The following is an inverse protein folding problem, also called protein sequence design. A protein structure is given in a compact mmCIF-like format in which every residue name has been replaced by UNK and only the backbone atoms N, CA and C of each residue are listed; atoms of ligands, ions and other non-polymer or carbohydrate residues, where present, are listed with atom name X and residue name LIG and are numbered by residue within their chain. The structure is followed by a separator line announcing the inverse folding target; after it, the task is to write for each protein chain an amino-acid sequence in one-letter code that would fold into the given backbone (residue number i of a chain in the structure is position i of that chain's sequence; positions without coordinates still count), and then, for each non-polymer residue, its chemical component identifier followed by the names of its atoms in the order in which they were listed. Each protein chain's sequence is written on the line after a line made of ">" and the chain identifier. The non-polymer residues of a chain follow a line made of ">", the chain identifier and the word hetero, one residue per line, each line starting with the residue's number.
data_IF_395768478793
#
_entry.id   IF_395768478793
#
_cell.length_a   1.000
_cell.length_b   1.000
_cell.length_c   1.000
_cell.angle_alpha   90.00
_cell.angle_beta   90.00
_cell.angle_gamma   90.00
#
_symmetry.space_group_name_H-M   'P 1'
#
loop_
_entity.id
_entity.type
_entity.pdbx_description
1 polymer ?
#
# COMPACT_ATOMS: atom_id res chain seq x y z
N UNK A 1 -4.40 -29.68 17.01
CA UNK A 1 -5.24 -30.58 15.97
C UNK A 1 -6.28 -29.23 15.04
N UNK A 2 -6.25 -28.28 15.51
CA UNK A 2 -7.17 -27.50 14.22
C UNK A 2 -6.53 -27.01 13.11
N UNK A 3 -4.89 -26.77 13.25
CA UNK A 3 -3.93 -26.33 12.33
C UNK A 3 -3.40 -27.76 11.72
N UNK A 4 -3.95 -29.08 12.13
CA UNK A 4 -4.72 -30.12 10.47
C UNK A 4 -5.26 -30.11 10.19
N UNK A 5 -5.97 -29.75 10.24
CA UNK A 5 -7.74 -30.36 9.62
C UNK A 5 -8.03 -29.52 8.33
N UNK A 6 -6.75 -28.59 7.87
CA UNK A 6 -6.90 -27.85 6.16
C UNK A 6 -7.46 -28.55 5.15
N UNK A 7 -7.40 -29.55 4.83
CA UNK A 7 -7.44 -30.47 3.93
C UNK A 7 -8.98 -30.49 3.41
N UNK A 8 -9.86 -30.10 4.13
CA UNK A 8 -11.23 -30.20 4.02
C UNK A 8 -12.19 -29.98 5.18
N UNK A 9 -12.19 -28.57 5.70
CA UNK A 9 -12.83 -28.23 6.72
C UNK A 9 -14.46 -28.20 6.53
N UNK A 10 -15.16 -29.33 5.96
CA UNK A 10 -16.37 -29.83 6.54
C UNK A 10 -17.23 -28.28 6.67
N UNK A 11 -18.64 -27.86 6.31
CA UNK A 11 -18.62 -26.29 6.67
C UNK A 11 -19.50 -27.25 8.13
N UNK A 12 -19.90 -27.99 8.52
CA UNK A 12 -20.12 -28.28 10.11
C UNK A 12 -19.22 -27.86 11.09
N UNK A 13 -17.59 -28.75 10.18
CA UNK A 13 -17.01 -28.30 11.58
C UNK A 13 -16.47 -26.97 11.50
N UNK A 14 -16.44 -25.93 11.22
CA UNK A 14 -16.65 -24.96 11.07
C UNK A 14 -17.38 -24.05 11.66
N UNK A 15 -18.36 -24.63 11.82
CA UNK A 15 -19.79 -23.95 12.43
C UNK A 15 -19.47 -24.52 14.06
N UNK A 16 -18.93 -25.81 14.36
CA UNK A 16 -18.97 -25.93 15.56
C UNK A 16 -17.62 -25.39 16.30
N UNK A 17 -16.59 -25.35 15.37
CA UNK A 17 -15.19 -24.09 16.02
C UNK A 17 -15.83 -22.88 16.32
N UNK A 18 -16.81 -22.09 15.40
CA UNK A 18 -16.61 -20.80 15.27
C UNK A 18 -17.94 -20.54 16.56
N UNK A 19 -18.52 -21.48 16.45
CA UNK A 19 -19.60 -21.53 17.83
C UNK A 19 -19.07 -21.64 19.38
N UNK A 20 -18.10 -22.69 19.26
CA UNK A 20 -17.17 -22.79 20.80
C UNK A 20 -16.27 -21.74 20.93
N UNK A 21 -15.31 -21.38 19.76
CA UNK A 21 -14.82 -20.01 20.10
C UNK A 21 -15.19 -18.69 20.53
N UNK A 22 -16.60 -18.43 19.81
CA UNK A 22 -17.48 -17.17 19.91
C UNK A 22 -17.64 -17.54 20.94
N UNK A 23 -18.36 -18.72 21.06
CA UNK A 23 -18.82 -18.43 22.65
C UNK A 23 -17.64 -18.37 23.94
N UNK A 24 -16.64 -18.60 23.82
CA UNK A 24 -15.47 -18.25 24.89
C UNK A 24 -15.21 -16.32 24.81
N UNK A 25 -15.16 -16.02 23.64
CA UNK A 25 -15.01 -14.70 23.58
C UNK A 25 -15.96 -14.12 24.28
N UNK A 26 -17.01 -14.11 23.87
CA UNK A 26 -18.28 -13.53 24.26
C UNK A 26 -18.53 -13.79 26.14
N UNK A 27 -18.48 -15.19 26.67
CA UNK A 27 -18.13 -15.45 28.14
C UNK A 27 -16.74 -14.35 28.92
N UNK A 28 -15.92 -14.59 27.67
CA UNK A 28 -14.39 -13.77 28.27
C UNK A 28 -14.89 -12.08 28.13
N UNK A 29 -15.82 -12.01 27.70
CA UNK A 29 -15.97 -10.00 27.60
C UNK A 29 -14.78 -9.41 26.88
N UNK A 30 -14.39 -10.24 25.72
CA UNK A 30 -13.00 -10.08 24.88
C UNK A 30 -11.96 -9.53 25.89
N UNK A 31 -11.71 -10.56 26.71
CA UNK A 31 -10.58 -9.60 27.23
C UNK A 31 -9.19 -10.31 26.95
N UNK A 32 -8.55 -9.31 26.81
CA UNK A 32 -6.88 -9.22 25.91
C UNK A 32 -6.16 -10.70 25.96
N UNK A 33 -6.23 -11.33 26.84
CA UNK A 33 -5.65 -12.70 26.79
C UNK A 33 -6.60 -13.91 25.97
N UNK A 34 -7.73 -13.82 25.70
CA UNK A 34 -8.15 -14.63 24.87
C UNK A 34 -8.11 -13.89 23.67
N UNK A 35 -8.57 -12.43 23.62
CA UNK A 35 -7.82 -12.41 22.09
C UNK A 35 -7.23 -12.54 21.56
N UNK A 36 -5.63 -12.31 22.43
CA UNK A 36 -4.24 -13.03 22.17
C UNK A 36 -4.14 -13.69 20.76
N UNK A 37 -5.17 -15.04 22.16
CA UNK A 37 -5.02 -16.81 22.10
C UNK A 37 -5.41 -16.99 20.76
N UNK A 38 -6.90 -16.03 20.57
CA UNK A 38 -7.73 -15.92 18.96
C UNK A 38 -6.87 -15.91 18.14
N UNK A 39 -6.48 -14.78 18.33
CA UNK A 39 -5.43 -14.11 17.57
C UNK A 39 -4.56 -15.24 16.57
N UNK A 40 -3.62 -15.61 17.62
CA UNK A 40 -2.72 -16.59 17.26
C UNK A 40 -2.72 -17.70 17.11
N UNK A 41 -4.11 -18.25 16.98
CA UNK A 41 -4.80 -19.28 16.59
C UNK A 41 -6.01 -19.95 15.96
N UNK A 42 -7.05 -18.83 15.51
CA UNK A 42 -7.91 -19.31 14.92
C UNK A 42 -7.82 -17.73 13.88
N UNK A 43 -7.46 -16.71 13.68
CA UNK A 43 -7.52 -15.90 13.02
C UNK A 43 -6.07 -16.13 12.01
N UNK A 44 -5.15 -16.66 12.13
CA UNK A 44 -4.12 -17.51 11.73
C UNK A 44 -4.30 -18.98 10.50
N UNK A 45 -5.79 -19.24 10.82
CA UNK A 45 -6.50 -20.21 9.88
C UNK A 45 -7.13 -19.13 8.71
N UNK A 46 -6.56 -19.50 7.59
CA UNK A 46 -7.34 -19.27 5.77
C UNK A 46 -8.61 -18.64 6.14
N UNK A 47 -9.21 -17.75 5.52
CA UNK A 47 -10.26 -17.56 5.27
C UNK A 47 -11.61 -17.74 5.98
N UNK A 48 -11.09 -17.81 7.63
CA UNK A 48 -11.96 -18.14 8.75
C UNK A 48 -13.19 -17.37 9.01
N UNK A 49 -12.88 -15.96 9.17
CA UNK A 49 -13.64 -14.95 9.09
C UNK A 49 -14.95 -15.21 7.85
N UNK A 50 -14.64 -15.15 6.72
CA UNK A 50 -15.47 -15.18 5.41
C UNK A 50 -15.95 -16.62 5.74
N UNK A 51 -15.57 -17.86 5.83
CA UNK A 51 -16.60 -19.27 6.18
C UNK A 51 -17.67 -19.08 7.08
N UNK A 52 -17.17 -18.60 8.62
CA UNK A 52 -18.01 -17.96 9.50
C UNK A 52 -19.27 -17.12 9.11
N UNK A 53 -18.83 -16.22 7.84
CA UNK A 53 -20.20 -15.19 8.03
C UNK A 53 -21.01 -15.69 7.10
N UNK A 54 -20.18 -16.89 5.45
CA UNK A 54 -21.36 -17.58 4.73
C UNK A 54 -22.08 -18.54 5.44
N UNK A 55 -21.76 -19.67 6.37
CA UNK A 55 -22.35 -20.78 7.12
C UNK A 55 -22.81 -20.49 8.53
N UNK A 56 -22.84 -19.54 9.21
CA UNK A 56 -22.59 -19.53 10.36
C UNK A 56 -23.12 -18.10 10.85
N UNK A 57 -23.78 -17.18 9.89
CA UNK A 57 -24.19 -15.73 9.90
C UNK A 57 -24.52 -15.37 11.24
N UNK A 58 -25.97 -16.28 11.98
CA UNK A 58 -26.63 -15.29 12.98
C UNK A 58 -25.07 -15.11 14.10
N UNK A 59 -24.55 -15.95 13.80
CA UNK A 59 -23.59 -16.64 14.65
C UNK A 59 -22.34 -14.85 14.80
N UNK A 60 -22.04 -15.01 13.78
CA UNK A 60 -21.13 -14.01 13.41
C UNK A 60 -21.88 -12.86 13.55
N UNK A 61 -23.16 -13.01 13.20
CA UNK A 61 -23.82 -11.19 13.22
C UNK A 61 -23.76 -10.92 14.86
N UNK A 62 -23.63 -11.90 15.78
CA UNK A 62 -24.30 -11.13 17.11
C UNK A 62 -23.03 -11.11 17.96
N UNK A 63 -21.57 -11.49 17.16
CA UNK A 63 -20.25 -10.26 17.46
C UNK A 63 -19.99 -9.86 16.70
N UNK A 64 -20.48 -9.65 15.50
CA UNK A 64 -20.20 -8.37 15.12
C UNK A 64 -20.94 -7.11 16.02
N UNK A 65 -22.13 -7.63 16.41
CA UNK A 65 -23.12 -6.73 17.22
C UNK A 65 -22.63 -6.14 18.61
N UNK A 66 -21.09 -7.28 18.81
CA UNK A 66 -20.35 -6.79 20.25
C UNK A 66 -18.72 -6.55 19.95
N UNK A 67 -18.85 -5.82 19.08
CA UNK A 67 -18.09 -4.70 18.17
C UNK A 67 -16.10 -5.73 18.19
N UNK A 68 -16.11 -6.99 17.89
CA UNK A 68 -14.97 -8.06 17.96
C UNK A 68 -14.01 -7.45 16.56
N UNK A 69 -14.36 -6.64 15.61
CA UNK A 69 -13.51 -5.78 15.21
C UNK A 69 -13.13 -4.67 15.90
N UNK A 70 -13.58 -3.71 16.71
CA UNK A 70 -13.31 -2.70 17.64
C UNK A 70 -11.84 -3.26 18.51
N UNK A 71 -12.12 -4.28 19.14
CA UNK A 71 -11.36 -4.71 19.87
C UNK A 71 -10.15 -5.42 19.55
N UNK A 72 -10.16 -5.88 17.98
CA UNK A 72 -8.76 -7.09 17.93
C UNK A 72 -8.18 -5.32 17.04
N UNK A 73 -8.70 -4.43 16.39
CA UNK A 73 -8.14 -3.29 15.97
C UNK A 73 -7.30 -2.69 17.08
N UNK A 74 -8.05 -1.99 17.90
CA UNK A 74 -7.43 -1.84 19.52
C UNK A 74 -5.98 -1.96 19.79
N UNK A 75 -6.20 -3.30 19.93
CA UNK A 75 -4.84 -4.52 20.22
C UNK A 75 -3.64 -4.55 19.21
N UNK A 76 -4.10 -4.68 17.84
CA UNK A 76 -3.75 -4.63 16.92
C UNK A 76 -2.71 -3.60 16.48
N UNK A 77 -3.20 -2.26 16.63
CA UNK A 77 -2.56 -0.59 16.66
C UNK A 77 -1.90 -0.97 17.42
N UNK A 78 -1.58 -1.10 18.46
CA UNK A 78 -0.84 -1.00 19.10
C UNK A 78 0.89 -2.18 18.74
N UNK A 79 1.74 -1.25 18.67
CA UNK A 79 3.19 -1.74 17.68
C UNK A 79 3.30 -2.90 18.87
N UNK A 80 4.01 -2.26 20.12
CA UNK A 80 4.16 -3.14 20.98
C UNK A 80 3.62 -4.89 21.29
N UNK A 81 2.20 -4.30 21.85
CA UNK A 81 1.55 -5.41 21.80
C UNK A 81 1.50 -6.35 21.00
N UNK A 82 1.60 -5.76 19.88
CA UNK A 82 1.47 -6.63 18.24
C UNK A 82 2.88 -7.88 17.72
N UNK A 83 4.08 -6.91 18.11
CA UNK A 83 5.37 -7.40 18.26
C UNK A 83 5.42 -8.91 18.98
N UNK A 84 5.00 -8.54 20.12
CA UNK A 84 4.69 -9.64 20.92
C UNK A 84 3.64 -10.83 21.14
N UNK A 85 2.59 -10.60 20.66
CA UNK A 85 1.47 -11.00 19.73
C UNK A 85 2.03 -12.17 18.76
N UNK A 86 2.79 -11.37 17.52
CA UNK A 86 3.39 -12.14 16.10
C UNK A 86 4.41 -13.14 16.84
N UNK A 87 5.10 -12.42 17.66
CA UNK A 87 6.78 -13.18 18.32
C UNK A 87 6.43 -14.60 17.10
N UNK A 88 5.79 -15.77 17.90
CA UNK A 88 5.87 -17.39 17.13
C UNK A 88 4.75 -17.27 15.87
N UNK A 89 4.25 -16.50 15.19
CA UNK A 89 3.49 -16.46 13.89
C UNK A 89 4.42 -16.68 12.83
N UNK A 90 4.08 -17.85 11.78
CA UNK A 90 5.38 -17.38 10.25
C UNK A 90 4.01 -16.10 9.76
N UNK A 91 5.23 -15.95 8.35
CA UNK A 91 4.78 -15.28 7.52
C UNK A 91 3.40 -15.83 6.54
N UNK A 92 3.10 -16.92 6.63
CA UNK A 92 2.00 -17.40 6.02
C UNK A 92 0.92 -17.23 6.91
N UNK A 93 0.87 -17.25 8.01
CA UNK A 93 -0.04 -17.20 8.90
C UNK A 93 -0.51 -15.27 9.27
N UNK A 94 0.62 -15.15 9.68
CA UNK A 94 0.54 -13.28 9.01
C UNK A 94 -0.27 -12.97 7.81
N UNK A 95 -0.02 -13.86 6.70
CA UNK A 95 -0.87 -13.46 5.38
C UNK A 95 -2.21 -13.73 5.61
N UNK A 96 -2.61 -14.64 6.47
CA UNK A 96 -3.70 -15.32 6.25
C UNK A 96 -4.73 -14.45 7.76
N UNK A 97 -4.26 -13.96 8.86
CA UNK A 97 -4.61 -13.21 9.58
C UNK A 97 -4.78 -11.52 8.99
N UNK A 98 -3.85 -11.40 8.26
CA UNK A 98 -4.13 -9.99 7.45
C UNK A 98 -5.23 -9.93 6.32
N UNK A 99 -5.52 -11.44 6.08
CA UNK A 99 -6.88 -11.55 4.88
C UNK A 99 -7.90 -11.61 5.47
N UNK A 100 -8.11 -12.29 7.34
CA UNK A 100 -8.89 -11.76 8.22
C UNK A 100 -9.52 -10.70 8.55
N UNK A 101 -8.86 -10.12 8.66
CA UNK A 101 -8.69 -8.77 9.43
C UNK A 101 -9.39 -7.77 8.37
N UNK A 102 -9.15 -7.85 7.02
CA UNK A 102 -9.21 -7.39 6.28
C UNK A 102 -10.90 -7.63 5.90
N UNK A 103 -11.13 -9.03 6.03
CA UNK A 103 -12.45 -9.47 5.79
C UNK A 103 -13.36 -8.62 6.82
N UNK A 104 -13.01 -9.10 7.73
CA UNK A 104 -13.64 -8.57 9.22
C UNK A 104 -14.35 -6.65 9.09
N UNK A 105 -12.92 -6.42 8.20
CA UNK A 105 -13.33 -4.75 7.92
C UNK A 105 -14.52 -4.30 6.68
N UNK A 106 -14.19 -5.51 5.78
CA UNK A 106 -15.27 -5.42 4.34
C UNK A 106 -16.98 -5.57 4.91
N UNK A 107 -17.06 -6.42 6.07
CA UNK A 107 -17.87 -6.83 6.60
C UNK A 107 -18.68 -5.50 7.66
N UNK A 108 -17.75 -5.24 7.90
CA UNK A 108 -18.05 -4.00 9.10
C UNK A 108 -17.69 -2.63 9.09
N UNK A 109 -18.52 -1.76 6.93
CA UNK A 109 -18.23 -1.04 6.83
C UNK A 109 -17.99 0.44 7.66
N UNK A 110 -19.33 0.09 8.86
CA UNK A 110 -19.22 1.48 9.44
C UNK A 110 -18.87 1.39 11.11
N UNK A 111 -18.39 0.32 11.43
CA UNK A 111 -17.14 0.55 12.22
C UNK A 111 -15.34 1.03 11.70
N UNK A 112 -15.48 0.43 10.78
CA UNK A 112 -14.63 0.95 9.92
C UNK A 112 -14.47 2.11 9.58
N UNK A 113 -15.11 2.82 9.31
CA UNK A 113 -15.12 4.51 9.06
C UNK A 113 -14.62 5.09 10.48
N UNK A 114 -15.18 4.69 11.15
CA UNK A 114 -15.23 5.34 13.06
C UNK A 114 -13.81 4.92 13.39
N UNK A 115 -13.11 3.61 12.80
CA UNK A 115 -11.62 3.05 13.29
C UNK A 115 -10.79 3.15 12.31
N UNK A 116 -10.98 4.34 11.31
CA UNK A 116 -9.97 4.27 10.20
C UNK A 116 -8.68 4.42 10.58
N UNK A 117 -8.28 5.08 11.44
CA UNK A 117 -6.82 5.48 11.58
C UNK A 117 -6.25 4.22 12.46
N UNK A 118 -7.02 3.91 13.55
CA UNK A 118 -6.66 2.09 14.03
C UNK A 118 -5.90 1.36 13.34
N UNK A 119 -7.18 0.99 12.19
CA UNK A 119 -7.16 0.04 11.07
C UNK A 119 -6.00 0.31 10.45
N UNK A 120 -5.69 1.57 10.05
CA UNK A 120 -3.64 1.68 9.01
C UNK A 120 -3.37 1.41 10.41
N UNK A 121 -2.89 1.53 11.36
CA UNK A 121 -1.92 1.06 12.08
C UNK A 121 -1.67 -0.38 12.36
N UNK A 122 -2.75 -1.11 12.48
CA UNK A 122 -2.92 -2.54 12.07
C UNK A 122 -2.18 -2.79 11.22
N UNK A 123 -2.87 -2.20 9.89
CA UNK A 123 -1.85 -2.84 8.68
C UNK A 123 -0.32 -2.49 8.36
N UNK A 124 -0.01 -1.53 9.15
CA UNK A 124 1.43 -1.08 9.34
C UNK A 124 1.47 -1.77 10.08
N UNK A 125 1.37 -2.47 11.33
CA UNK A 125 2.20 -3.22 12.13
C UNK A 125 2.58 -4.98 11.73
N UNK A 126 1.54 -5.79 10.88
CA UNK A 126 0.63 -7.02 10.22
C UNK A 126 1.98 -6.52 9.13
N UNK A 127 2.23 -5.99 8.19
CA UNK A 127 3.10 -5.27 7.25
C UNK A 127 4.91 -5.64 7.61
N UNK A 128 4.80 -4.65 8.59
CA UNK A 128 6.06 -4.73 9.10
C UNK A 128 6.61 -5.88 9.31
N UNK A 129 6.41 -6.63 10.19
CA UNK A 129 6.46 -8.07 10.95
C UNK A 129 6.45 -9.40 9.85
N UNK A 130 5.20 -8.89 8.79
CA UNK A 130 5.76 -9.75 7.48
C UNK A 130 6.75 -9.24 7.21
N UNK A 131 7.26 -8.57 6.66
CA UNK A 131 8.72 -7.63 6.05
C UNK A 131 9.84 -8.14 6.83
N UNK A 132 10.02 -8.15 7.93
CA UNK A 132 10.33 -8.28 9.28
C UNK A 132 10.97 -10.00 8.91
N UNK A 133 9.84 -10.85 9.17
CA UNK A 133 10.65 -12.36 9.00
C UNK A 133 10.91 -12.51 7.54
N UNK A 134 10.64 -11.89 6.28
CA UNK A 134 10.81 -12.24 4.95
C UNK A 134 12.20 -11.75 5.03
N UNK A 135 13.15 -10.92 5.73
CA UNK A 135 14.74 -10.33 5.72
C UNK A 135 15.14 -11.13 6.56
N UNK A 136 14.51 -11.54 8.03
CA UNK A 136 15.45 -12.48 8.88
C UNK A 136 15.64 -13.69 8.11
N UNK A 137 14.80 -14.48 7.36
CA UNK A 137 14.67 -15.61 6.70
C UNK A 137 15.97 -15.14 5.46
N UNK A 138 15.96 -14.33 5.19
CA UNK A 138 17.18 -14.25 4.20
C UNK A 138 18.92 -13.77 4.60
N UNK A 139 18.78 -13.60 5.69
CA UNK A 139 20.15 -13.27 6.18
C UNK A 139 20.83 -14.19 6.79
N UNK A 140 20.09 -15.26 7.52
CA UNK A 140 20.37 -16.27 8.11
C UNK A 140 20.69 -17.60 7.28
N UNK A 141 20.75 -16.94 6.19
CA UNK A 141 20.81 -18.18 5.23
C UNK A 141 22.58 -18.65 4.37
N UNK A 142 23.16 -17.54 5.45
CA UNK A 142 24.63 -17.80 4.41
C UNK A 142 24.98 -19.52 5.14
N UNK A 143 25.20 -19.81 6.32
CA UNK A 143 25.08 -21.16 7.02
C UNK A 143 24.11 -22.12 6.81
N UNK A 144 23.08 -22.56 6.74
CA UNK A 144 21.77 -23.27 6.38
C UNK A 144 21.39 -23.70 5.31
N UNK A 145 21.14 -24.69 4.60
CA UNK A 145 20.47 -25.60 3.40
C UNK A 145 19.24 -25.25 3.87
N UNK A 146 18.55 -24.02 3.99
CA UNK A 146 16.75 -24.15 3.92
C UNK A 146 16.23 -24.24 2.73
N UNK A 147 14.91 -24.66 2.84
CA UNK A 147 14.14 -24.61 1.51
C UNK A 147 13.31 -23.51 1.09
N UNK A 148 13.59 -23.04 -0.20
CA UNK A 148 12.66 -21.82 -0.40
C UNK A 148 11.36 -22.81 -0.96
N UNK A 149 10.06 -21.94 -0.17
CA UNK A 149 8.76 -22.00 -0.52
C UNK A 149 8.03 -21.16 -1.29
N UNK A 150 7.97 -21.64 -2.52
CA UNK A 150 7.24 -20.00 -3.14
C UNK A 150 5.50 -20.09 -2.62
N UNK A 151 5.48 -19.01 -2.30
CA UNK A 151 3.62 -19.02 -2.23
C UNK A 151 2.38 -18.29 -3.61
N UNK A 152 1.58 -18.26 -3.70
CA UNK A 152 1.40 -17.67 -4.61
C UNK A 152 0.60 -16.40 -4.39
N UNK A 153 0.89 -15.79 -3.42
CA UNK A 153 0.65 -14.41 -2.76
C UNK A 153 1.99 -13.31 -2.21
N UNK A 154 2.88 -14.07 -1.69
CA UNK A 154 4.05 -13.89 -1.27
C UNK A 154 5.00 -13.69 -1.63
N UNK A 155 5.24 -14.96 -2.77
CA UNK A 155 6.18 -15.09 -3.21
C UNK A 155 7.05 -16.07 -2.56
N UNK A 156 8.52 -15.96 -2.78
CA UNK A 156 9.54 -16.70 -2.19
C UNK A 156 9.74 -16.76 -0.92
N UNK A 157 9.26 -17.27 -0.41
CA UNK A 157 9.51 -17.77 1.33
C UNK A 157 10.85 -18.73 1.81
N UNK A 158 11.62 -17.95 2.76
CA UNK A 158 12.54 -19.10 3.08
C UNK A 158 12.32 -19.35 4.84
N UNK A 159 12.58 -20.67 5.28
CA UNK A 159 12.50 -21.18 6.18
C UNK A 159 11.53 -22.31 6.52
N UNK A 160 11.60 -22.21 7.95
CA UNK A 160 10.47 -23.71 8.39
C UNK A 160 9.19 -22.69 8.16
N UNK A 161 8.56 -23.45 7.30
CA UNK A 161 7.12 -23.43 6.98
C UNK A 161 6.48 -24.28 7.85
N UNK A 162 5.37 -24.31 8.30
CA UNK A 162 4.72 -24.84 9.25
C UNK A 162 3.51 -25.37 7.94
N UNK A 163 3.45 -27.32 7.88
CA UNK A 163 2.78 -27.67 7.37
C UNK A 163 1.49 -27.00 6.49
N UNK A 164 1.39 -26.15 6.75
CA UNK A 164 0.30 -25.42 5.84
C UNK A 164 0.92 -25.33 4.67
N UNK A 165 0.01 -26.20 3.95
CA UNK A 165 0.03 -26.48 2.71
C UNK A 165 -0.14 -25.73 1.60
N UNK A 166 0.98 -24.76 0.97
CA UNK A 166 0.58 -24.27 -0.21
C UNK A 166 0.34 -24.54 -1.50
N UNK A 167 -0.45 -25.73 -1.22
CA UNK A 167 -0.69 -26.81 -2.58
C UNK A 167 -2.37 -26.38 -2.66
N UNK A 168 -3.22 -25.92 -1.66
CA UNK A 168 -4.47 -25.71 -2.25
C UNK A 168 -5.03 -24.17 -3.11
N UNK A 169 -5.08 -24.48 -3.87
CA UNK A 169 -5.54 -23.08 -4.52
C UNK A 169 -6.66 -22.88 -4.69
N UNK A 170 -7.47 -23.04 -3.90
CA UNK A 170 -9.06 -22.91 -3.92
C UNK A 170 -8.97 -21.31 -2.70
N UNK A 171 -8.36 -22.23 -1.69
CA UNK A 171 -8.02 -21.16 -0.13
C UNK A 171 -7.45 -19.66 -0.69
N UNK A 172 -6.54 -20.18 -1.52
CA UNK A 172 -5.69 -19.36 -1.64
C UNK A 172 -6.64 -18.03 -2.46
N UNK A 173 -7.13 -18.88 -3.68
CA UNK A 173 -8.11 -17.64 -4.58
C UNK A 173 -9.28 -16.45 -3.22
N UNK A 174 -9.78 -17.44 -2.09
CA UNK A 174 -10.29 -17.24 -1.42
C UNK A 174 -9.63 -16.22 -0.42
N UNK A 175 -8.41 -15.96 -0.06
CA UNK A 175 -7.43 -15.17 0.34
C UNK A 175 -7.61 -14.08 -0.48
N UNK A 176 -7.33 -14.25 -1.46
CA UNK A 176 -6.85 -13.20 -2.49
C UNK A 176 -8.19 -12.05 -2.71
N UNK A 177 -9.23 -12.99 -2.42
CA UNK A 177 -10.61 -11.83 -2.70
C UNK A 177 -10.83 -11.14 -1.27
N UNK A 178 -10.71 -11.45 -0.53
CA UNK A 178 -10.61 -10.63 1.10
C UNK A 178 -9.63 -9.54 0.72
N UNK A 179 -8.45 -9.55 0.23
CA UNK A 179 -7.37 -8.79 -0.09
C UNK A 179 -8.08 -7.86 -1.19
N UNK A 180 -8.53 -7.98 -2.00
CA UNK A 180 -9.50 -7.38 -3.02
C UNK A 180 -9.91 -6.15 -2.79
N UNK A 181 -10.75 -6.51 -1.47
CA UNK A 181 -11.52 -4.60 -0.53
C UNK A 181 -9.96 -3.50 -0.17
N UNK A 182 -9.19 -3.90 -0.04
CA UNK A 182 -8.12 -2.68 0.41
C UNK A 182 -7.80 -2.29 -0.94
N UNK A 183 -8.16 -2.16 -2.28
CA UNK A 183 -7.82 -1.51 -3.81
C UNK A 183 -9.23 -1.27 -4.11
N UNK A 184 -10.20 -1.90 -3.05
CA UNK A 184 -11.52 -1.42 -3.77
C UNK A 184 -11.76 0.22 -4.22
N UNK A 185 -12.67 0.15 -4.94
CA UNK A 185 -13.05 1.78 -5.13
C UNK A 185 -13.88 2.43 -3.82
N UNK A 186 -14.58 1.68 -3.23
CA UNK A 186 -15.08 2.37 -1.63
C UNK A 186 -13.55 2.83 -0.81
N UNK A 187 -12.68 1.64 -0.34
CA UNK A 187 -11.68 1.55 0.34
C UNK A 187 -10.99 2.59 0.14
N UNK A 188 -10.43 3.01 -0.70
CA UNK A 188 -9.20 3.49 -1.40
C UNK A 188 -9.79 5.08 -1.71
N UNK A 189 -11.30 5.23 -1.95
CA UNK A 189 -12.04 6.62 -1.58
C UNK A 189 -11.87 7.04 -0.63
N UNK A 190 -12.23 6.13 0.60
CA UNK A 190 -11.95 6.45 1.99
C UNK A 190 -10.72 6.87 2.53
N UNK A 191 -10.23 6.09 1.93
CA UNK A 191 -8.66 6.80 2.64
C UNK A 191 -8.19 8.06 2.02
N UNK A 192 -8.23 8.15 0.78
CA UNK A 192 -7.85 9.95 -0.25
C UNK A 192 -9.29 10.43 0.13
N UNK A 193 -10.25 10.39 0.67
CA UNK A 193 -11.03 11.44 0.62
C UNK A 193 -10.55 12.98 0.52
N UNK A 194 -9.70 12.86 1.31
CA UNK A 194 -9.01 14.58 1.55
C UNK A 194 -7.98 14.74 0.58
N UNK A 195 -7.72 13.83 -0.27
CA UNK A 195 -7.47 15.05 -1.46
C UNK A 195 -8.68 15.35 -2.50
N UNK A 196 -8.53 16.77 -2.54
CA UNK A 196 -9.49 16.83 -3.40
C UNK A 196 -10.04 15.84 -5.26
N UNK A 197 -10.97 15.45 -5.73
CA UNK A 197 -10.82 14.88 -6.61
C UNK A 197 -11.41 15.85 -7.92
N UNK A 198 -10.06 15.82 -8.83
CA UNK A 198 -10.82 16.92 -9.91
C UNK A 198 -11.89 16.11 -10.85
N UNK A 199 -13.36 16.01 -11.10
CA UNK A 199 -13.70 15.65 -11.94
C UNK A 199 -13.20 16.33 -13.45
N UNK A 200 -13.23 14.98 -14.09
CA UNK A 200 -12.50 15.58 -15.65
C UNK A 200 -13.51 16.24 -15.82
N UNK A 201 -13.25 17.57 -16.30
CA UNK A 201 -13.87 18.26 -17.64
C UNK A 201 -14.54 17.59 -18.44
N UNK A 202 -15.76 17.07 -18.55
CA UNK A 202 -16.76 16.23 -19.35
C UNK A 202 -17.99 16.35 -18.68
N UNK A 203 -18.81 17.66 -19.37
CA UNK A 203 -20.15 17.78 -19.83
C UNK A 203 -20.56 19.11 -19.16
N UNK A 204 -21.12 20.20 -20.31
CA UNK A 204 -21.37 20.88 -20.80
C UNK A 204 -22.76 21.75 -19.37
N UNK A 205 -22.85 23.17 -19.26
CA UNK A 205 -23.88 23.93 -19.11
C UNK A 205 -24.17 24.20 -17.35
N UNK A 206 -24.01 25.56 -17.24
CA UNK A 206 -24.88 26.55 -16.69
C UNK A 206 -25.21 25.70 -15.65
N UNK A 207 -24.55 25.93 -14.18
CA UNK A 207 -25.22 26.55 -12.50
C UNK A 207 -24.30 26.51 -11.36
N UNK A 208 -24.66 27.10 -10.44
CA UNK A 208 -23.13 27.70 -9.65
C UNK A 208 -22.86 26.32 -8.53
N UNK A 209 -22.26 26.00 -8.81
CA UNK A 209 -21.37 25.28 -8.07
C UNK A 209 -20.47 26.13 -7.01
N UNK A 210 -20.85 26.46 -6.02
CA UNK A 210 -19.94 27.08 -4.69
C UNK A 210 -19.19 26.15 -4.03
N UNK A 211 -19.08 24.91 -3.68
CA UNK A 211 -18.75 24.17 -2.55
C UNK A 211 -17.13 23.58 -2.41
N UNK A 212 -16.94 23.48 -4.09
CA UNK A 212 -15.49 22.98 -4.82
C UNK A 212 -14.31 23.98 -4.33
N UNK A 213 -14.86 25.37 -4.22
CA UNK A 213 -13.39 26.21 -3.98
C UNK A 213 -12.83 26.38 -2.81
N UNK A 214 -13.45 26.14 -1.58
CA UNK A 214 -13.04 25.79 -0.68
C UNK A 214 -11.43 25.35 0.02
N UNK A 215 -11.68 23.91 -0.93
CA UNK A 215 -10.73 22.98 -0.32
C UNK A 215 -9.70 23.68 -1.42
N UNK A 216 -9.91 24.03 -2.56
CA UNK A 216 -8.65 24.57 -3.36
C UNK A 216 -7.93 25.61 -3.18
N UNK A 217 -8.76 26.41 -2.54
CA UNK A 217 -8.76 27.85 -1.98
C UNK A 217 -7.30 27.89 -0.58
N UNK A 218 -7.66 25.96 0.00
CA UNK A 218 -7.01 26.03 1.17
C UNK A 218 -5.60 25.62 0.42
N UNK A 219 -5.79 24.78 -0.35
CA UNK A 219 -4.43 24.33 -0.82
C UNK A 219 -3.65 25.59 -1.15
N UNK A 220 -4.26 26.38 -1.87
CA UNK A 220 -3.70 27.53 -2.66
C UNK A 220 -3.09 28.23 -1.53
N UNK A 221 -3.59 28.59 -0.38
CA UNK A 221 -3.45 28.87 0.75
C UNK A 221 -2.20 28.83 1.68
N UNK A 222 -2.11 27.09 1.23
CA UNK A 222 -0.95 26.44 2.32
C UNK A 222 0.16 26.44 1.44
N UNK A 223 0.04 26.60 0.11
CA UNK A 223 1.61 26.63 -0.96
C UNK A 223 1.77 27.70 -1.15
N UNK A 224 1.48 28.76 -0.60
CA UNK A 224 1.82 30.14 -0.99
C UNK A 224 2.86 30.99 -0.05
N UNK A 225 3.12 30.38 1.22
CA UNK A 225 3.44 30.72 2.44
C UNK A 225 5.26 30.47 1.88
N UNK A 226 6.22 31.29 1.87
CA UNK A 226 7.43 31.34 1.43
C UNK A 226 8.66 30.17 2.02
N UNK A 227 8.28 29.01 3.16
CA UNK A 227 9.07 28.48 3.96
C UNK A 227 8.65 26.61 3.27
N UNK A 228 9.01 26.04 1.95
CA UNK A 228 8.41 24.66 1.68
C UNK A 228 9.09 24.02 2.33
N UNK A 229 10.21 23.71 2.83
CA UNK A 229 11.02 22.35 3.76
C UNK A 229 9.92 21.63 5.00
N UNK A 230 10.27 22.98 5.65
CA UNK A 230 9.33 22.83 7.31
C UNK A 230 7.77 22.33 6.87
N UNK A 231 7.08 22.86 5.35
CA UNK A 231 5.85 22.58 5.86
C UNK A 231 5.50 20.58 4.91
N UNK A 232 6.15 20.39 4.22
CA UNK A 232 6.41 18.67 4.01
C UNK A 232 6.56 17.59 4.69
N UNK A 233 7.09 18.59 5.58
CA UNK A 233 7.44 17.72 7.04
C UNK A 233 6.15 18.23 7.64
N UNK A 234 5.91 18.99 8.58
CA UNK A 234 4.44 19.53 8.84
C UNK A 234 3.21 19.69 8.92
N UNK A 235 2.81 19.40 8.03
CA UNK A 235 1.25 19.52 7.15
C UNK A 235 0.55 17.77 7.68
N UNK A 236 -0.35 17.75 8.28
CA UNK A 236 -1.62 16.79 7.82
C UNK A 236 -1.79 16.02 7.08
N UNK A 237 -2.25 17.22 5.96
CA UNK A 237 -2.63 16.08 4.84
C UNK A 237 -1.37 15.55 4.28
N UNK A 238 -0.40 16.44 3.77
CA UNK A 238 0.85 15.24 3.60
C UNK A 238 1.32 14.18 4.52
N UNK A 239 1.23 14.62 5.38
CA UNK A 239 1.46 13.22 6.42
C UNK A 239 0.73 12.14 5.82
N UNK A 240 -0.89 12.64 6.26
CA UNK A 240 -1.92 11.51 5.67
C UNK A 240 -1.69 10.77 4.66
N UNK A 241 -1.26 11.29 3.57
CA UNK A 241 -1.09 10.87 2.15
C UNK A 241 -0.02 10.18 1.88
N UNK A 242 0.96 10.87 2.40
CA UNK A 242 2.11 9.85 2.55
C UNK A 242 2.11 8.34 3.37
N UNK A 243 1.77 8.62 4.47
CA UNK A 243 1.32 7.36 4.85
C UNK A 243 0.18 6.31 4.45
N UNK A 244 -0.34 7.09 3.67
CA UNK A 244 -1.38 6.25 2.90
C UNK A 244 -0.41 5.33 1.66
N UNK A 245 0.49 6.35 1.17
CA UNK A 245 0.96 5.68 0.00
C UNK A 245 2.38 4.70 0.38
N UNK A 246 2.37 5.01 1.15
CA UNK A 246 3.51 4.01 2.60
C UNK A 246 3.17 2.71 2.76
N UNK A 247 1.61 2.74 3.15
CA UNK A 247 0.94 1.95 3.02
C UNK A 247 0.59 0.72 2.08
N UNK A 248 0.44 1.17 0.96
CA UNK A 248 0.54 0.85 -0.27
C UNK A 248 1.85 0.24 -0.85
N UNK A 249 2.98 1.03 -0.84
CA UNK A 249 4.32 0.43 -0.83
C UNK A 249 4.64 -0.78 0.11
N UNK A 250 4.51 -0.82 1.14
CA UNK A 250 4.45 -2.05 2.32
C UNK A 250 3.70 -3.44 1.39
N UNK A 251 1.92 -3.25 1.29
CA UNK A 251 1.47 -3.91 0.57
C UNK A 251 1.77 -4.43 -1.00
N UNK A 252 2.62 -3.73 -1.72
CA UNK A 252 3.16 -4.41 -3.17
C UNK A 252 5.21 -4.93 -2.55
N UNK A 253 5.09 -4.09 -1.75
CA UNK A 253 6.45 -5.55 -1.18
C UNK A 253 6.42 -6.70 -0.53
N UNK A 254 5.61 -6.66 0.46
CA UNK A 254 4.67 -8.13 1.10
C UNK A 254 3.96 -8.83 -0.29
N UNK A 255 2.89 -8.15 -1.08
CA UNK A 255 2.06 -9.28 -1.58
C UNK A 255 3.16 -9.36 -2.85
N UNK A 256 4.06 -9.75 -3.28
CA UNK A 256 4.75 -9.56 -4.73
C UNK A 256 4.16 -9.80 -5.83
N UNK A 257 3.62 -11.09 -5.54
CA UNK A 257 2.08 -12.04 -6.64
C UNK A 257 1.20 -11.51 -7.13
N UNK A 258 0.85 -10.28 -6.10
CA UNK A 258 -0.61 -9.64 -6.53
C UNK A 258 0.07 -7.84 -6.68
N UNK A 259 1.41 -7.39 -7.07
CA UNK A 259 1.84 -6.58 -7.02
C UNK A 259 1.02 -6.01 -8.42
N UNK A 260 1.09 -6.86 -9.64
CA UNK A 260 0.26 -6.02 -10.74
C UNK A 260 -0.85 -5.92 -10.41
N UNK A 261 -1.88 -6.75 -9.86
CA UNK A 261 -3.53 -6.44 -9.74
C UNK A 261 -3.38 -5.43 -8.41
N UNK A 262 -2.99 -5.19 -7.66
CA UNK A 262 -2.84 -3.80 -6.91
C UNK A 262 -2.40 -2.69 -7.57
N UNK A 263 -1.62 -2.34 -8.33
CA UNK A 263 -1.06 -1.17 -9.30
C UNK A 263 -1.97 -0.96 -10.34
N UNK A 264 -2.40 -2.08 -10.92
CA UNK A 264 -4.12 -2.06 -12.07
C UNK A 264 -4.78 -1.50 -11.45
N UNK A 265 -5.55 -2.21 -10.43
CA UNK A 265 -6.83 -1.38 -9.46
C UNK A 265 -6.53 0.26 -9.12
N UNK A 266 -5.29 0.37 -8.68
CA UNK A 266 -5.42 1.89 -8.00
C UNK A 266 -4.95 2.34 -9.48
N UNK A 267 -4.48 2.54 -10.72
CA UNK A 267 -4.39 3.50 -11.81
C UNK A 267 -5.63 3.65 -11.94
N UNK A 268 -6.84 2.78 -12.13
CA UNK A 268 -7.92 2.66 -13.24
C UNK A 268 -8.70 3.75 -12.56
N UNK A 269 -8.48 3.59 -10.74
CA UNK A 269 -9.36 4.48 -10.67
C UNK A 269 -9.53 6.48 -10.86
N UNK A 270 -10.42 6.36 -11.54
CA UNK A 270 -10.68 8.24 -12.53
C UNK A 270 -10.25 9.22 -12.16
N UNK A 271 -9.77 9.03 -10.88
CA UNK A 271 -9.58 10.39 -10.01
C UNK A 271 -8.13 10.34 -9.08
N UNK A 272 -8.04 9.32 -8.79
CA UNK A 272 -6.62 8.87 -7.71
C UNK A 272 -5.35 9.37 -8.63
N UNK A 273 -5.06 8.81 -9.64
CA UNK A 273 -4.15 9.49 -10.50
C UNK A 273 -3.98 11.02 -10.76
N UNK A 274 -4.70 11.86 -11.45
CA UNK A 274 -5.05 13.16 -11.54
C UNK A 274 -4.72 13.52 -10.23
N UNK A 275 -5.69 13.37 -8.95
CA UNK A 275 -5.31 14.14 -7.82
C UNK A 275 -3.94 13.81 -6.64
N UNK A 276 -3.47 12.72 -7.27
CA UNK A 276 -1.46 12.64 -6.61
C UNK A 276 -1.15 13.56 -7.31
N UNK A 277 -1.11 13.49 -8.53
CA UNK A 277 0.01 14.51 -9.71
C UNK A 277 -0.66 16.00 -9.50
N UNK A 278 -1.93 16.49 -8.90
CA UNK A 278 -2.00 17.77 -8.32
C UNK A 278 -1.41 18.00 -7.22
N UNK A 279 -1.51 17.19 -6.25
CA UNK A 279 -0.66 17.18 -5.08
C UNK A 279 0.43 17.64 -5.15
N UNK A 280 1.67 16.34 -6.06
CA UNK A 280 2.71 16.50 -6.11
C UNK A 280 3.39 18.06 -7.32
N UNK A 281 2.70 18.41 -8.06
CA UNK A 281 2.71 19.45 -8.63
C UNK A 281 2.34 20.68 -7.53
N UNK A 282 1.86 20.95 -7.17
CA UNK A 282 1.17 21.51 -6.07
C UNK A 282 2.29 21.83 -4.42
N UNK A 283 3.71 21.33 -4.15
CA UNK A 283 5.00 20.88 -3.68
C UNK A 283 5.53 22.11 -3.84
N UNK A 284 5.85 22.46 -4.84
CA UNK A 284 6.88 23.81 -5.06
C UNK A 284 6.98 23.90 -6.94
N UNK A 285 7.44 24.75 -7.02
CA UNK A 285 7.98 25.14 -8.83
C UNK A 285 8.60 24.00 -9.04
N UNK A 286 8.41 23.17 -10.19
CA UNK A 286 8.86 21.95 -10.77
C UNK A 286 8.07 20.65 -10.51
N UNK A 287 7.56 20.99 -9.63
CA UNK A 287 6.76 19.30 -8.27
C UNK A 287 7.71 19.30 -7.37
N UNK A 288 8.39 20.29 -6.91
CA UNK A 288 9.39 20.92 -5.36
C UNK A 288 10.70 20.38 -5.72
N UNK A 289 11.66 20.00 -6.90
CA UNK A 289 12.59 19.47 -7.05
C UNK A 289 13.59 19.77 -6.81
N UNK A 290 13.81 21.50 -6.07
CA UNK A 290 14.99 21.76 -4.95
C UNK A 290 14.93 21.22 -3.51
N UNK A 291 13.57 21.19 -3.10
CA UNK A 291 12.64 20.67 -2.05
C UNK A 291 12.91 19.10 -1.51
N UNK A 292 12.79 18.40 -2.57
CA UNK A 292 13.30 16.62 -2.43
C UNK A 292 14.19 16.44 -2.49
N UNK A 293 15.20 16.98 -3.13
CA UNK A 293 16.47 16.80 -2.90
C UNK A 293 17.02 17.40 -1.84
N UNK A 294 17.02 18.50 -1.21
CA UNK A 294 17.67 18.77 -0.13
C UNK A 294 16.61 17.76 0.89
N UNK A 295 15.72 17.13 0.96
CA UNK A 295 15.21 16.76 1.63
C UNK A 295 16.17 15.27 1.25
N UNK A 296 16.60 14.96 0.24
CA UNK A 296 17.12 13.03 -0.12
C UNK A 296 18.26 13.42 0.70
N UNK A 297 19.36 14.92 0.43
CA UNK A 297 20.73 14.71 0.93
C UNK A 297 20.73 15.06 2.47
N UNK A 298 19.44 15.65 2.60
CA UNK A 298 20.03 15.54 4.40
C UNK A 298 19.66 14.21 4.99
N UNK A 299 18.65 13.92 4.76
CA UNK A 299 18.66 12.37 5.54
C UNK A 299 19.41 11.00 4.90
N UNK A 300 20.37 11.59 5.13
CA UNK A 300 21.55 10.17 5.08
C UNK A 300 21.10 8.49 6.15
N UNK A 301 20.30 9.24 6.95
CA UNK A 301 20.28 7.94 7.56
C UNK A 301 18.57 7.55 7.82
N UNK A 302 17.55 8.57 7.49
CA UNK A 302 16.19 8.32 7.93
C UNK A 302 15.14 8.29 6.80
N UNK A 303 15.07 7.61 6.17
CA UNK A 303 13.79 7.49 4.52
C UNK A 303 12.59 8.27 4.83
N UNK A 304 12.13 9.47 4.01
CA UNK A 304 11.12 10.12 3.71
C UNK A 304 10.49 9.81 3.95
N UNK A 305 9.26 9.94 3.95
CA UNK A 305 7.86 8.61 3.61
C UNK A 305 7.21 9.61 2.22
N UNK A 306 7.80 10.79 2.05
CA UNK A 306 7.31 11.44 0.43
C UNK A 306 8.28 10.61 -0.32
N UNK A 307 9.30 9.76 -0.29
CA UNK A 307 9.28 8.88 -1.38
C UNK A 307 8.96 8.08 -1.57
N UNK A 308 7.99 7.37 -0.42
CA UNK A 308 6.97 6.23 -1.07
C UNK A 308 5.70 6.96 -1.67
N UNK A 309 5.45 7.89 -1.95
CA UNK A 309 3.82 8.79 -2.62
C UNK A 309 5.04 8.40 -3.70
N UNK A 310 5.78 9.41 -3.94
CA UNK A 310 6.53 9.37 -5.44
C UNK A 310 6.91 8.15 -5.93
N UNK A 311 7.61 6.97 -5.19
CA UNK A 311 7.55 5.58 -5.94
C UNK A 311 6.14 5.20 -6.29
N UNK A 312 5.43 5.31 -5.73
CA UNK A 312 4.33 4.79 -5.64
C UNK A 312 3.53 5.23 -7.11
N UNK A 313 3.24 6.43 -7.09
CA UNK A 313 2.95 7.68 -8.69
C UNK A 313 3.49 7.34 -9.42
N UNK A 314 4.84 7.08 -9.56
CA UNK A 314 5.86 6.63 -10.32
C UNK A 314 5.53 5.15 -11.11
N UNK A 315 5.48 3.94 -10.09
CA UNK A 315 4.82 3.15 -10.51
C UNK A 315 3.66 2.90 -11.41
N UNK A 316 2.52 3.60 -10.99
CA UNK A 316 0.64 3.43 -11.23
C UNK A 316 1.02 4.46 -12.65
N UNK A 317 2.19 5.47 -12.99
CA UNK A 317 2.45 6.24 -14.31
C UNK A 317 3.15 4.93 -14.77
N UNK A 318 4.14 4.11 -14.71
CA UNK A 318 4.48 3.36 -15.25
C UNK A 318 3.75 2.35 -15.93
N UNK A 319 2.82 1.89 -15.07
CA UNK A 319 1.44 1.04 -15.55
C UNK A 319 0.81 1.43 -16.33
N UNK A 320 0.12 2.59 -16.62
CA UNK A 320 -0.63 3.65 -17.24
C UNK A 320 -0.03 3.89 -18.58
N UNK A 321 0.97 3.74 -18.37
CA UNK A 321 1.89 4.29 -19.60
C UNK A 321 2.31 3.02 -20.42
N UNK A 322 2.67 2.17 -20.09
CA UNK A 322 2.46 0.84 -20.62
C UNK A 322 1.11 0.14 -21.10
N UNK A 323 -0.17 0.73 -20.56
CA UNK A 323 -1.46 -0.23 -21.01
C UNK A 323 -2.50 1.05 -21.47
N UNK A 324 -2.14 1.85 -21.77
CA UNK A 324 -2.65 3.26 -22.06
C UNK A 324 -2.34 2.97 -23.70
N UNK A 325 -3.15 2.63 -24.87
CA UNK A 325 -3.00 3.20 -26.21
C UNK A 325 -2.91 4.80 -26.60
N UNK A 326 -2.65 4.10 -28.15
CA UNK A 326 -2.03 6.04 -28.96
C UNK A 326 -3.70 6.99 -28.50
N UNK A 327 -4.77 6.64 -28.46
CA UNK A 327 -5.90 7.36 -28.86
C UNK A 327 -6.05 7.30 -27.29
N UNK A 328 -6.21 7.08 -26.25
CA UNK A 328 -6.33 6.82 -24.77
C UNK A 328 -5.13 8.04 -24.27
N UNK A 329 -3.97 8.10 -25.10
CA UNK A 329 -3.05 8.84 -23.92
C UNK A 329 -3.27 10.28 -24.80
N UNK A 330 -3.21 10.08 -26.41
CA UNK A 330 -2.86 11.28 -26.95
C UNK A 330 -3.80 12.09 -27.22
N UNK A 331 -4.99 11.71 -27.83
CA UNK A 331 -6.53 12.39 -27.84
C UNK A 331 -7.08 12.16 -26.49
N UNK A 332 -7.36 11.45 -26.18
CA UNK A 332 -8.75 11.38 -24.26
C UNK A 332 -7.49 11.67 -23.69
N UNK A 333 -6.42 12.02 -23.39
CA UNK A 333 -5.92 12.46 -22.55
C UNK A 333 -5.80 11.64 -21.15
N UNK A 334 -6.62 10.67 -20.80
CA UNK A 334 -7.09 9.81 -19.98
C UNK A 334 -6.15 9.82 -18.56
N UNK A 335 -6.41 9.97 -17.95
CA UNK A 335 -6.04 10.22 -16.25
C UNK A 335 -5.06 11.14 -16.23
N UNK A 336 -4.05 11.08 -16.84
CA UNK A 336 -3.13 12.53 -17.26
C UNK A 336 -3.31 13.16 -18.76
N UNK A 337 -3.03 14.74 -18.59
CA UNK A 337 -2.85 15.67 -19.60
C UNK A 337 -1.59 15.22 -20.22
N UNK A 338 -1.11 15.66 -21.83
CA UNK A 338 0.05 15.88 -22.43
C UNK A 338 0.81 16.63 -21.40
N UNK A 339 0.69 18.12 -21.33
CA UNK A 339 1.30 19.10 -20.47
C UNK A 339 1.85 18.30 -18.93
N UNK A 340 0.99 17.50 -18.27
CA UNK A 340 1.25 16.62 -17.00
C UNK A 340 2.49 15.60 -17.58
N UNK A 341 2.00 14.76 -18.15
CA UNK A 341 3.53 13.94 -18.50
C UNK A 341 4.74 14.68 -18.95
N UNK A 342 4.75 15.45 -19.58
CA UNK A 342 5.70 16.63 -20.00
C UNK A 342 6.55 17.08 -18.75
N UNK A 343 5.30 17.95 -17.81
CA UNK A 343 5.94 18.40 -16.62
C UNK A 343 6.73 17.36 -16.00
N UNK A 344 6.31 16.09 -15.59
CA UNK A 344 6.95 14.82 -15.24
C UNK A 344 7.61 14.44 -15.23
N UNK A 345 7.64 13.97 -16.98
CA UNK A 345 9.56 13.64 -17.70
C UNK A 345 10.32 14.58 -17.15
N UNK A 346 10.05 16.20 -17.04
CA UNK A 346 11.11 17.01 -16.80
C UNK A 346 11.36 17.01 -15.24
N UNK A 347 10.83 16.55 -14.93
CA UNK A 347 11.10 16.77 -12.62
C UNK A 347 11.90 15.38 -13.08
N UNK A 348 11.25 14.36 -12.96
CA UNK A 348 12.10 12.94 -13.28
C UNK A 348 13.42 13.02 -14.17
N UNK A 349 13.85 13.61 -15.44
CA UNK A 349 15.06 13.85 -16.05
C UNK A 349 16.01 14.57 -15.14
N UNK A 350 15.16 16.04 -14.57
CA UNK A 350 16.60 16.56 -13.87
C UNK A 350 16.71 15.72 -11.95
N UNK A 351 15.72 15.22 -11.28
CA UNK A 351 16.22 14.67 -10.24
C UNK A 351 16.48 13.51 -10.42
N UNK A 352 16.23 12.43 -11.17
CA UNK A 352 17.08 11.31 -11.26
C UNK A 352 18.71 11.58 -11.63
N UNK A 353 18.73 12.80 -12.10
CA UNK A 353 20.70 13.14 -12.65
C UNK A 353 21.14 13.18 -11.51
N UNK A 354 20.29 14.26 -10.81
CA UNK A 354 20.68 14.42 -9.65
C UNK A 354 20.92 13.73 -8.47
N UNK A 355 20.04 12.65 -8.25
CA UNK A 355 20.35 11.15 -7.70
C UNK A 355 21.61 10.17 -7.78
N UNK A 356 22.01 10.63 -9.70
CA UNK A 356 22.93 9.95 -9.76
C UNK A 356 23.92 10.48 -9.51
N UNK A 357 24.45 11.72 -9.34
CA UNK A 357 25.57 13.06 -9.07
C UNK A 357 26.01 12.89 -7.44
N UNK A 358 24.25 12.73 -6.82
CA UNK A 358 24.84 12.96 -4.77
C UNK A 358 24.83 11.36 -4.83
N UNK A 359 24.73 10.44 -5.30
CA UNK A 359 25.59 9.17 -5.02
C UNK A 359 26.53 8.60 -5.19
N UNK A 360 27.36 9.46 -6.51
CA UNK A 360 28.58 9.55 -6.66
C UNK A 360 29.48 10.36 -5.99
N UNK A 361 28.84 11.51 -5.81
CA UNK A 361 29.53 12.47 -4.60
C UNK A 361 29.87 11.96 -3.21
N UNK A 362 29.03 11.02 -2.79
CA UNK A 362 28.92 9.98 -1.10
C UNK A 362 30.26 9.90 -1.51
N UNK A 363 30.80 10.16 -0.84
CA UNK A 363 32.07 9.27 -0.07
C UNK A 363 31.58 8.56 1.25
N UNK A 364 31.75 7.56 1.06
CA UNK A 364 31.01 6.54 1.95
C UNK A 364 32.25 5.12 1.95
N UNK A 365 32.97 4.64 2.74
CA UNK A 365 33.85 3.92 3.28
C UNK A 365 32.99 1.98 3.21
N UNK A 366 33.11 1.85 2.09
CA UNK A 366 33.36 0.00 2.24
C UNK A 366 31.97 0.00 0.73
N UNK A 367 31.41 0.71 0.03
CA UNK A 367 30.14 0.20 -0.76
C UNK A 367 30.82 0.83 -2.36
N UNK A 368 30.63 0.45 -3.23
CA UNK A 368 31.54 1.31 -4.65
C UNK A 368 29.53 2.45 -4.86
N UNK A 369 29.68 3.22 -5.66
CA UNK A 369 28.83 4.14 -5.97
C UNK A 369 27.88 3.68 -6.71
N UNK A 370 28.11 2.38 -7.88
CA UNK A 370 26.92 2.23 -8.40
C UNK A 370 26.31 0.90 -7.75
N UNK A 371 26.54 -0.22 -6.71
CA UNK A 371 26.19 -0.52 -6.13
C UNK A 371 25.13 0.28 -5.46
N UNK A 372 25.18 1.12 -4.30
CA UNK A 372 24.47 2.08 -3.79
C UNK A 372 23.51 2.46 -4.69
N UNK A 373 23.23 2.98 -5.91
CA UNK A 373 22.35 3.39 -6.87
C UNK A 373 21.31 1.91 -7.16
N UNK A 374 22.41 0.47 -7.45
CA UNK A 374 21.77 -0.49 -7.79
C UNK A 374 21.08 -0.87 -6.53
N UNK A 375 20.92 -0.41 -5.09
CA UNK A 375 20.05 -0.72 -4.02
C UNK A 375 19.23 0.19 -3.85
N UNK A 376 19.17 1.14 -4.45
CA UNK A 376 18.27 2.32 -4.64
C UNK A 376 17.06 2.26 -4.90
N UNK A 377 15.94 1.58 -4.43
CA UNK A 377 14.61 1.32 -5.02
C UNK A 377 13.84 2.81 -5.38
N UNK A 378 14.39 3.76 -5.07
CA UNK A 378 13.61 5.53 -5.16
C UNK A 378 14.34 5.26 -6.59
N UNK A 379 15.33 5.19 -7.00
CA UNK A 379 15.88 5.58 -8.01
C UNK A 379 15.48 4.40 -9.03
N UNK A 380 15.65 3.20 -8.82
CA UNK A 380 15.17 2.35 -9.64
C UNK A 380 14.10 2.63 -10.25
N UNK A 381 13.04 2.74 -9.45
CA UNK A 381 11.26 3.07 -9.97
C UNK A 381 11.69 4.33 -11.02
N UNK A 382 12.12 5.55 -10.49
CA UNK A 382 12.01 6.90 -11.20
C UNK A 382 12.95 6.43 -12.83
N UNK A 383 13.82 5.77 -12.43
CA UNK A 383 14.79 5.87 -13.75
C UNK A 383 13.60 4.90 -14.76
N UNK A 384 12.98 3.63 -14.02
CA UNK A 384 12.40 2.89 -15.06
C UNK A 384 11.49 3.54 -15.80
N UNK A 385 10.48 4.26 -15.23
CA UNK A 385 9.74 4.91 -15.79
C UNK A 385 10.22 6.44 -16.60
N UNK A 386 11.26 6.74 -16.51
CA UNK A 386 12.11 7.74 -17.76
C UNK A 386 12.39 7.12 -18.67
N UNK A 387 13.06 6.02 -18.89
CA UNK A 387 13.54 5.31 -19.70
C UNK A 387 11.87 5.07 -20.53
N UNK A 388 10.51 4.31 -20.06
CA UNK A 388 9.75 4.32 -20.39
C UNK A 388 9.01 5.18 -21.20
N UNK A 389 9.07 6.51 -20.26
CA UNK A 389 8.39 7.98 -21.29
C UNK A 389 9.29 8.41 -22.21
N UNK A 390 10.49 8.29 -22.29
CA UNK A 390 11.61 8.67 -23.51
C UNK A 390 10.90 8.01 -24.50
N UNK A 391 11.73 6.36 -24.46
CA UNK A 391 10.67 5.38 -25.33
C UNK A 391 9.23 5.64 -26.35
N UNK A 392 8.45 5.84 -25.52
CA UNK A 392 7.04 6.61 -25.62
C UNK A 392 7.27 7.91 -26.60
N UNK A 393 7.99 8.76 -26.26
CA UNK A 393 8.23 10.29 -26.64
C UNK A 393 8.66 9.79 -27.89
N UNK A 394 10.05 9.06 -27.87
CA UNK A 394 10.37 8.91 -29.92
C UNK A 394 9.53 8.43 -30.63
N UNK A 395 8.56 7.73 -30.30
CA UNK A 395 7.34 7.26 -31.01
C UNK A 395 6.38 7.76 -31.85
N UNK A 396 6.24 9.29 -30.51
CA UNK A 396 5.37 10.41 -30.77
C UNK A 396 5.58 11.16 -29.68
N UNK A 397 5.55 12.39 -30.26
CA UNK A 397 6.15 13.68 -29.59
C UNK A 397 5.33 13.91 -28.66
N UNK A 398 5.47 14.10 -26.87
CA UNK A 398 4.11 15.14 -26.56
C UNK A 398 5.53 16.16 -25.27
N UNK A 399 6.69 16.05 -25.78
CA UNK A 399 7.66 17.14 -24.86
C UNK A 399 7.76 18.19 -25.99
N UNK A 400 8.77 19.55 -25.73
CA UNK A 400 8.91 20.27 -26.24
C UNK A 400 10.69 19.62 -26.94
N UNK A 401 11.04 20.86 -27.74
CA UNK A 401 12.70 20.40 -28.61
C UNK A 401 13.29 20.41 -27.32
N UNK A 402 14.47 20.01 -26.96
CA UNK A 402 15.76 19.66 -26.22
C UNK A 402 15.15 19.43 -24.83
N UNK A 403 14.23 18.88 -24.70
CA UNK A 403 13.47 18.54 -22.93
C UNK A 403 14.24 17.26 -22.25
N UNK A 404 14.81 16.52 -23.21
CA UNK A 404 15.71 15.75 -22.51
C UNK A 404 17.04 16.10 -22.47
N UNK A 405 17.54 17.06 -22.93
CA UNK A 405 18.47 17.38 -22.53
C UNK A 405 18.87 18.15 -20.93
N UNK A 406 19.89 17.72 -20.08
CA UNK A 406 19.87 18.20 -19.11
C UNK A 406 20.48 19.41 -18.93
N UNK A 407 20.26 20.76 -18.78
CA UNK A 407 20.98 22.23 -18.67
C UNK A 407 21.66 22.51 -17.51
#
# INVERSE_FOLDING_TARGET
>A
MIRCMHRRLETSIIHHVATLVFKLLLNSEFNRTHLILFSQTILTIPTFITMCHENSHQLFQMICQKDLFNHLICIYSIKETFVNLSENIDIIELCYMLGNIVALASIDQNQLEAMKQPFIHCLFNILDASRQRQTTNSQNSKQTKTTSVWHPIIGHVRGKTTGITVSNQEIVQRVIVQYKFLWSKSFVNMLFESIPTTSSASQSASGPKKETNIIRAKFEKLFHSKTSTDKLTTDELTQSICRITTLYQKLVQILTELRLQILCALSLQDSLISSLWQFLNNIGPTCGLKELLKIYEMNKEHYHPIFDLLQLFSNLCSYLATVLDEEEMYKEQKYLSLESWSQFTLFLNQFVYRLIRIEYERTTTSTSPKLRLENNQLYKTLHQLLILLHERNSRKSFTPDSHWLIR
#
